data_IF_513132567899
#
_entry.id   IF_513132567899
#
_cell.length_a   1.000
_cell.length_b   1.000
_cell.length_c   1.000
_cell.angle_alpha   90.00
_cell.angle_beta   90.00
_cell.angle_gamma   90.00
#
_symmetry.space_group_name_H-M   'P 1'
#
loop_
_entity.id
_entity.type
_entity.pdbx_description
1 polymer ?
#
# COMPACT_ATOMS: atom_id res chain seq x y z
N UNK A 1 22.74 8.50 1.62
CA UNK A 1 21.63 9.17 0.85
C UNK A 1 20.45 8.25 1.29
N UNK A 2 18.98 8.60 1.39
CA UNK A 2 17.77 8.71 1.89
C UNK A 2 17.07 8.75 -0.05
N UNK A 3 17.03 7.45 -0.32
CA UNK A 3 16.42 7.05 -1.49
C UNK A 3 15.00 6.60 -1.60
N UNK A 4 14.19 6.82 -2.60
CA UNK A 4 12.76 6.37 -2.67
C UNK A 4 13.02 4.59 -3.02
N UNK A 5 12.54 3.82 -2.14
CA UNK A 5 12.59 2.58 -2.29
C UNK A 5 11.21 2.06 -3.27
N UNK A 6 11.34 2.18 -4.71
CA UNK A 6 10.59 1.22 -5.22
C UNK A 6 9.63 -0.17 -5.03
N UNK A 7 7.96 -0.23 -5.31
CA UNK A 7 7.46 -1.16 -5.09
C UNK A 7 6.56 -1.24 -5.90
N UNK A 8 5.85 -2.65 -6.13
CA UNK A 8 4.43 -3.01 -6.21
C UNK A 8 3.91 -3.45 -5.29
N UNK A 9 2.72 -3.60 -5.85
CA UNK A 9 1.13 -3.92 -5.26
C UNK A 9 1.44 -5.48 -5.41
N UNK A 10 1.44 -6.55 -4.49
CA UNK A 10 1.49 -8.09 -4.70
C UNK A 10 0.11 -8.14 -4.44
N UNK A 11 -0.48 -8.28 -3.56
CA UNK A 11 -1.94 -8.54 -2.96
C UNK A 11 -2.81 -7.51 -2.34
N UNK A 12 -3.82 -7.35 -2.63
CA UNK A 12 -5.03 -6.44 -1.54
C UNK A 12 -5.95 -7.29 -1.30
N UNK A 13 -6.57 -6.86 0.00
CA UNK A 13 -7.97 -8.19 0.51
C UNK A 13 -9.10 -7.50 -0.29
N UNK A 14 -8.84 -6.21 -0.54
CA UNK A 14 -10.35 -5.78 -1.67
C UNK A 14 -10.03 -4.40 -1.94
N UNK A 15 -10.32 -3.71 -3.20
CA UNK A 15 -10.81 -2.28 -3.43
C UNK A 15 -12.13 -1.98 -4.06
N UNK A 16 -12.21 -1.07 -4.25
CA UNK A 16 -13.42 -0.21 -4.64
C UNK A 16 -12.72 -0.07 -6.39
N UNK A 17 -13.60 -0.34 -7.55
CA UNK A 17 -12.92 -0.17 -8.99
C UNK A 17 -12.95 1.47 -9.39
N UNK A 18 -13.21 2.04 -8.69
CA UNK A 18 -13.18 3.78 -9.11
C UNK A 18 -11.39 4.12 -8.89
N UNK A 19 -11.12 3.17 -7.80
CA UNK A 19 -9.53 3.22 -7.07
C UNK A 19 -9.06 1.90 -6.44
N UNK A 20 -8.44 1.83 -7.90
CA UNK A 20 -7.93 0.13 -7.90
C UNK A 20 -6.78 0.23 -7.18
N UNK A 21 -6.13 -0.41 -6.59
CA UNK A 21 -4.75 -1.00 -5.70
C UNK A 21 -3.87 -0.55 -7.15
N UNK A 22 -3.75 -0.68 -8.52
CA UNK A 22 -2.95 -0.84 -9.26
C UNK A 22 -2.16 0.86 -9.29
N UNK A 23 -3.18 1.86 -9.28
CA UNK A 23 -2.98 3.21 -8.72
C UNK A 23 -1.62 3.38 -7.76
N UNK A 24 -1.28 2.75 -6.60
CA UNK A 24 -0.63 3.03 -5.99
C UNK A 24 1.11 2.58 -6.56
N UNK A 25 1.33 1.71 -8.02
CA UNK A 25 2.54 1.55 -7.95
C UNK A 25 2.95 2.46 -8.70
N UNK A 26 2.12 3.82 -9.55
CA UNK A 26 2.42 4.88 -9.86
C UNK A 26 1.99 6.28 -9.57
N UNK A 27 2.88 6.65 -8.59
CA UNK A 27 2.79 7.94 -7.50
C UNK A 27 3.01 9.00 -8.57
N UNK A 28 1.82 9.85 -9.07
CA UNK A 28 2.09 11.04 -9.70
C UNK A 28 0.83 12.02 -8.82
N UNK A 29 0.89 13.92 -9.15
CA UNK A 29 0.12 14.53 -8.20
C UNK A 29 -1.35 14.38 -9.20
N UNK A 30 -1.45 13.77 -10.40
CA UNK A 30 -2.93 12.85 -10.97
C UNK A 30 -3.32 11.67 -10.36
N UNK A 31 -2.91 10.91 -9.27
CA UNK A 31 -2.91 9.32 -8.61
C UNK A 31 -4.23 9.46 -8.27
N UNK A 32 -5.00 8.69 -8.36
CA UNK A 32 -6.60 8.70 -7.19
C UNK A 32 -6.21 7.75 -6.31
N UNK A 33 -5.27 6.91 -6.01
CA UNK A 33 -4.93 6.05 -4.92
C UNK A 33 -6.05 4.42 -4.88
N UNK A 34 -5.90 4.47 -3.78
CA UNK A 34 -6.63 3.24 -3.52
C UNK A 34 -7.64 3.44 -2.30
N UNK A 35 -8.65 2.28 -2.41
CA UNK A 35 -9.96 2.31 -1.36
C UNK A 35 -10.28 0.87 -1.38
N UNK A 36 -10.56 0.73 0.05
CA UNK A 36 -11.15 -0.67 0.22
C UNK A 36 -12.68 -0.65 -0.09
N UNK A 37 -12.89 -1.68 -0.57
CA UNK A 37 -14.36 -1.96 -1.19
C UNK A 37 -15.48 -1.43 -0.19
N UNK A 38 -16.58 -0.88 -0.58
CA UNK A 38 -17.73 -0.36 0.36
C UNK A 38 -17.99 -1.37 1.28
N UNK A 39 -18.38 -1.16 2.59
CA UNK A 39 -18.72 -2.11 3.35
C UNK A 39 -18.01 -3.33 4.08
N UNK A 40 -16.35 -3.48 3.26
CA UNK A 40 -15.99 -4.23 3.81
C UNK A 40 -15.50 -4.52 5.10
N UNK A 41 -15.03 -5.59 5.87
CA UNK A 41 -14.91 -6.07 7.17
C UNK A 41 -13.53 -5.93 7.39
N UNK A 42 -13.17 -5.56 8.23
CA UNK A 42 -11.70 -5.11 8.99
C UNK A 42 -11.40 -6.06 9.88
N UNK A 43 -9.84 -6.13 9.28
CA UNK A 43 -8.70 -5.28 8.75
C UNK A 43 -8.79 -5.70 7.02
N UNK A 44 -8.10 -4.53 7.27
CA UNK A 44 -7.30 -4.44 5.40
C UNK A 44 -6.41 -4.79 5.28
N UNK A 45 -6.00 -5.35 4.46
CA UNK A 45 -4.23 -5.31 3.95
C UNK A 45 -3.99 -4.80 2.94
N UNK A 46 -2.73 -4.53 2.49
CA UNK A 46 -1.68 -4.16 1.60
C UNK A 46 -0.80 -4.72 1.19
N UNK A 47 -0.52 -6.12 0.46
CA UNK A 47 1.00 -6.55 0.75
C UNK A 47 1.82 -5.72 -0.51
N UNK A 48 3.04 -5.21 -0.33
CA UNK A 48 3.54 -4.57 -1.48
C UNK A 48 4.95 -5.48 -1.72
N UNK A 49 5.40 -5.65 -2.49
CA UNK A 49 6.85 -6.30 -3.00
C UNK A 49 8.03 -5.16 -3.31
N UNK A 50 8.68 -4.77 -2.39
CA UNK A 50 10.25 -4.28 -2.91
C UNK A 50 11.03 -4.73 -4.15
N UNK A 51 11.51 -3.86 -4.99
CA UNK A 51 12.08 -4.43 -6.04
C UNK A 51 13.73 -5.20 -5.83
N UNK A 52 13.83 -4.86 -4.45
CA UNK A 52 15.03 -5.44 -4.08
C UNK A 52 15.06 -5.84 -2.37
N UNK A 53 15.65 -6.46 -2.26
CA UNK A 53 15.87 -6.26 -0.33
C UNK A 53 16.35 -5.38 -0.32
N UNK A 54 15.31 -4.78 1.18
CA UNK A 54 15.92 -3.16 1.24
C UNK A 54 15.79 -2.72 2.82
N UNK A 55 16.83 -1.83 3.31
CA UNK A 55 16.08 -1.32 4.20
C UNK A 55 15.17 -0.34 4.43
N UNK A 56 14.03 -0.63 5.45
CA UNK A 56 12.93 0.74 5.69
C UNK A 56 13.56 1.48 6.68
N UNK A 57 13.93 2.54 6.65
CA UNK A 57 13.82 3.79 7.46
C UNK A 57 12.93 4.67 7.60
N UNK A 58 11.99 4.95 6.99
CA UNK A 58 10.60 5.90 6.85
C UNK A 58 9.75 5.30 5.46
N UNK A 59 8.63 5.47 6.41
CA UNK A 59 7.16 5.41 5.74
C UNK A 59 6.24 6.71 5.46
N UNK A 60 5.77 6.51 4.92
CA UNK A 60 4.81 8.23 4.04
C UNK A 60 3.47 7.64 3.55
N UNK A 61 2.59 7.89 4.54
CA UNK A 61 1.11 7.21 3.79
C UNK A 61 0.37 8.41 3.64
N UNK A 62 -0.19 8.72 3.01
CA UNK A 62 -1.50 10.11 2.35
C UNK A 62 -2.83 9.34 2.51
N UNK A 63 -3.02 9.57 3.41
CA UNK A 63 -4.61 9.51 3.32
C UNK A 63 -5.69 10.25 3.04
N UNK A 64 -6.73 10.49 2.26
CA UNK A 64 -7.88 11.28 1.96
C UNK A 64 -8.39 11.39 3.10
N UNK A 65 -8.79 12.95 3.30
CA UNK A 65 -9.32 13.22 4.75
C UNK A 65 -10.62 12.91 5.41
N UNK A 66 -11.43 11.89 4.67
CA UNK A 66 -12.57 10.92 4.98
C UNK A 66 -12.64 9.86 4.92
N UNK A 67 -11.25 9.64 5.05
CA UNK A 67 -11.15 7.85 5.08
C UNK A 67 -9.56 7.42 5.14
N UNK A 68 -9.27 8.27 6.87
CA UNK A 68 -8.00 8.31 7.53
C UNK A 68 -8.60 6.57 8.55
N UNK A 69 -7.29 5.80 7.86
CA UNK A 69 -7.67 4.66 8.90
C UNK A 69 -7.72 4.83 10.37
N UNK A 70 -8.10 4.21 11.29
CA UNK A 70 -7.88 4.54 12.48
C UNK A 70 -6.72 4.01 13.27
N UNK A 71 -6.25 2.88 12.15
CA UNK A 71 -5.05 1.91 13.14
C UNK A 71 -4.28 1.52 11.68
N UNK A 72 -2.65 1.43 11.27
CA UNK A 72 -2.09 1.05 10.58
C UNK A 72 -0.90 0.10 11.83
N UNK A 73 -1.05 -1.19 11.09
CA UNK A 73 -0.44 -2.08 11.47
C UNK A 73 0.61 -2.40 10.67
N UNK A 74 1.84 -2.61 10.96
CA UNK A 74 2.89 -2.76 9.83
C UNK A 74 3.63 -4.02 10.29
N UNK A 75 3.85 -5.49 8.96
CA UNK A 75 3.88 -6.40 8.95
C UNK A 75 5.39 -6.12 7.90
N UNK A 76 6.56 -7.14 8.03
CA UNK A 76 7.60 -7.23 7.44
C UNK A 76 7.77 -9.00 7.02
N UNK A 77 8.59 -9.13 6.22
CA UNK A 77 8.61 -10.57 6.01
C UNK A 77 9.87 -10.67 4.59
N UNK A 78 10.63 -11.90 4.59
CA UNK A 78 10.91 -12.25 3.30
C UNK A 78 10.55 -12.44 2.21
N UNK A 79 10.37 -12.91 0.96
CA UNK A 79 9.96 -13.64 -0.20
C UNK A 79 10.53 -14.56 -0.46
N UNK A 80 11.30 -14.90 0.49
CA UNK A 80 12.52 -16.32 -0.01
C UNK A 80 11.56 -17.37 0.80
N UNK A 81 10.28 -17.79 0.34
CA UNK A 81 10.06 -19.06 0.00
C UNK A 81 11.39 -20.59 0.56
N UNK A 82 11.54 -21.15 0.71
CA UNK A 82 11.92 -22.44 0.68
C UNK A 82 10.55 -23.26 1.31
#
# INVERSE_FOLDING_TARGET
MLHKIKFRILHITSQDDQFPARELNHISPSTKGWRSAKNCPYPQQIVVELERPSRIRKIQILSHQYLIASKVEFFVGDSYGN
#
